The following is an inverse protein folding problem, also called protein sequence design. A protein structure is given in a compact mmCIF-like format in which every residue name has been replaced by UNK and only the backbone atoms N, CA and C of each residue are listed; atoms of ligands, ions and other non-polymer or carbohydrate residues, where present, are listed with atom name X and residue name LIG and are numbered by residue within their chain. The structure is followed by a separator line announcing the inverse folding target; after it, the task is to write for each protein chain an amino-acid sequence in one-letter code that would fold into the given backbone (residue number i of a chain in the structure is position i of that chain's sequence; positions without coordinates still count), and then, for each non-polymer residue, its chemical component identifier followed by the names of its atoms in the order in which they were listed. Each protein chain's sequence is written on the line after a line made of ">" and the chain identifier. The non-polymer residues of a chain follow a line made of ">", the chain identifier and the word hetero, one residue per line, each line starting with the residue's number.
data_IF_865699889656
#
_entry.id   IF_865699889656
#
_cell.length_a   1.000
_cell.length_b   1.000
_cell.length_c   1.000
_cell.angle_alpha   90.00
_cell.angle_beta   90.00
_cell.angle_gamma   90.00
#
_symmetry.space_group_name_H-M   'P 1'
#
loop_
_entity.id
_entity.type
_entity.pdbx_description
1 polymer ?
#
# COMPACT_ATOMS: atom_id res chain seq x y z
N UNK A 1 -71.11 -35.36 21.82
CA UNK A 1 -69.91 -34.22 22.05
C UNK A 1 -68.75 -34.01 22.12
N UNK A 2 -67.60 -33.96 21.83
CA UNK A 2 -66.09 -34.28 22.27
C UNK A 2 -65.95 -32.42 22.57
N UNK A 3 -65.55 -32.27 23.91
CA UNK A 3 -64.85 -31.21 24.33
C UNK A 3 -63.38 -31.29 23.88
N UNK A 4 -62.84 -30.21 23.19
CA UNK A 4 -61.57 -30.13 22.71
C UNK A 4 -60.90 -29.23 23.45
N UNK A 5 -60.26 -29.36 24.72
CA UNK A 5 -59.28 -28.27 25.45
C UNK A 5 -58.09 -27.99 24.86
N UNK A 6 -57.90 -26.98 23.67
CA UNK A 6 -56.77 -26.65 23.54
C UNK A 6 -56.19 -26.09 24.21
N UNK A 7 -55.63 -26.62 25.68
CA UNK A 7 -54.73 -25.40 26.49
C UNK A 7 -53.81 -26.08 26.68
N UNK A 8 -52.47 -25.48 26.08
CA UNK A 8 -51.38 -26.08 26.30
C UNK A 8 -50.65 -25.27 26.97
N UNK A 9 -50.88 -26.06 28.10
CA UNK A 9 -50.52 -25.89 29.88
C UNK A 9 -48.58 -26.40 30.55
N UNK A 10 -48.28 -25.89 29.02
CA UNK A 10 -46.84 -26.63 28.98
C UNK A 10 -46.03 -25.25 29.44
N UNK A 11 -45.89 -25.39 30.86
CA UNK A 11 -45.03 -23.61 31.83
C UNK A 11 -43.87 -23.88 31.18
N UNK A 12 -43.43 -24.86 30.21
CA UNK A 12 -41.89 -24.66 29.46
C UNK A 12 -41.72 -23.85 28.33
N UNK A 13 -43.10 -23.30 27.53
CA UNK A 13 -43.53 -22.56 26.73
C UNK A 13 -43.15 -20.92 27.14
N UNK A 14 -42.70 -20.67 28.49
CA UNK A 14 -42.50 -19.63 29.13
C UNK A 14 -41.46 -18.93 28.66
N UNK A 15 -41.75 -18.32 27.43
CA UNK A 15 -41.19 -17.19 26.62
C UNK A 15 -40.05 -16.72 27.41
N UNK A 16 -38.66 -17.14 27.76
CA UNK A 16 -37.72 -16.75 28.34
C UNK A 16 -37.87 -15.16 28.56
N UNK A 17 -38.15 -14.48 29.39
CA UNK A 17 -38.33 -13.40 30.02
C UNK A 17 -37.39 -12.44 29.26
N UNK A 18 -36.70 -11.34 28.10
CA UNK A 18 -35.40 -11.20 27.58
C UNK A 18 -34.69 -10.33 28.76
N UNK A 19 -33.74 -11.03 29.16
CA UNK A 19 -32.90 -10.24 30.10
C UNK A 19 -32.44 -9.26 29.31
N UNK A 20 -32.78 -8.13 29.86
CA UNK A 20 -32.02 -7.07 28.96
C UNK A 20 -30.74 -6.24 29.53
N UNK A 21 -29.73 -7.34 29.02
CA UNK A 21 -28.27 -7.29 29.70
C UNK A 21 -27.42 -6.30 29.16
N UNK A 22 -27.61 -4.51 29.72
CA UNK A 22 -27.23 -3.60 29.20
C UNK A 22 -25.65 -3.87 29.03
N UNK A 23 -25.18 -4.35 30.30
CA UNK A 23 -23.67 -4.62 30.38
C UNK A 23 -23.27 -5.18 29.25
N UNK A 24 -23.92 -6.02 28.69
CA UNK A 24 -23.37 -7.36 27.35
C UNK A 24 -23.61 -5.97 25.65
N UNK A 25 -24.69 -5.55 25.98
CA UNK A 25 -24.75 -4.26 25.07
C UNK A 25 -23.61 -3.14 24.99
N UNK A 26 -23.54 -2.62 26.36
CA UNK A 26 -22.21 -1.82 26.11
C UNK A 26 -20.96 -2.52 26.39
N UNK A 27 -20.44 -3.97 27.11
CA UNK A 27 -19.34 -4.60 26.10
C UNK A 27 -19.52 -4.09 24.62
N UNK A 28 -20.25 -4.82 24.38
CA UNK A 28 -20.10 -5.01 22.65
C UNK A 28 -20.37 -3.96 21.88
N UNK A 29 -20.96 -2.55 22.20
CA UNK A 29 -20.51 -1.39 21.94
C UNK A 29 -19.02 -1.08 22.10
N UNK A 30 -18.47 -0.80 23.23
CA UNK A 30 -16.99 -1.01 23.15
C UNK A 30 -16.23 -1.90 22.18
N UNK A 31 -16.09 -2.83 22.31
CA UNK A 31 -16.03 -3.75 21.81
C UNK A 31 -15.79 -3.52 20.24
N UNK A 32 -16.80 -2.92 19.26
CA UNK A 32 -17.25 -2.54 18.29
C UNK A 32 -16.71 -1.46 17.90
N UNK A 33 -16.46 -0.39 18.46
CA UNK A 33 -16.12 0.82 18.67
C UNK A 33 -14.34 1.35 18.46
N UNK A 34 -14.00 -0.09 19.45
CA UNK A 34 -12.23 -0.48 19.52
C UNK A 34 -12.00 -1.35 18.05
N UNK A 35 -12.76 -1.74 17.97
CA UNK A 35 -11.96 -2.67 16.67
C UNK A 35 -12.22 -1.28 15.27
N UNK A 36 -13.13 -0.70 15.28
CA UNK A 36 -13.23 0.24 14.40
C UNK A 36 -12.47 1.85 14.29
N UNK A 37 -11.45 1.75 15.48
CA UNK A 37 -10.70 2.98 15.52
C UNK A 37 -9.27 1.86 15.61
N UNK A 38 -9.10 0.49 15.93
CA UNK A 38 -8.06 -0.23 15.27
C UNK A 38 -7.82 -0.26 13.47
N UNK A 39 -8.91 -0.44 13.27
CA UNK A 39 -9.13 -0.97 11.28
C UNK A 39 -8.78 0.44 10.78
N UNK A 40 -9.40 1.75 11.62
CA UNK A 40 -8.66 3.28 10.76
C UNK A 40 -7.19 3.39 11.37
N UNK A 41 -6.33 3.48 11.88
CA UNK A 41 -4.97 3.27 12.07
C UNK A 41 -4.79 2.26 11.60
N UNK A 42 -5.11 1.25 10.92
CA UNK A 42 -4.55 0.25 10.36
C UNK A 42 -4.40 0.57 8.93
N UNK A 43 -5.67 1.00 8.68
CA UNK A 43 -6.08 1.67 7.45
C UNK A 43 -4.94 2.51 6.84
N UNK A 44 -4.61 3.67 7.43
CA UNK A 44 -3.76 4.75 7.48
C UNK A 44 -2.77 4.43 6.58
N UNK A 45 -2.18 2.83 7.23
CA UNK A 45 -0.55 2.57 6.44
C UNK A 45 -0.84 2.34 5.25
N UNK A 46 -1.23 2.00 4.68
CA UNK A 46 -1.83 1.31 3.29
C UNK A 46 -1.11 2.58 2.29
N UNK A 47 -0.14 1.83 1.48
CA UNK A 47 0.49 1.85 0.19
C UNK A 47 0.36 3.35 -0.75
N UNK A 48 0.64 4.52 -0.20
CA UNK A 48 0.78 5.10 -1.41
C UNK A 48 1.92 5.56 -1.79
N UNK A 49 1.63 4.95 -2.65
CA UNK A 49 2.89 5.44 -4.09
C UNK A 49 3.63 6.57 -4.05
N UNK A 50 4.41 7.24 -3.80
CA UNK A 50 4.39 8.69 -3.61
C UNK A 50 5.24 9.16 -4.56
N UNK A 51 5.09 10.10 -5.56
CA UNK A 51 5.66 10.74 -6.73
C UNK A 51 6.60 11.84 -6.32
N UNK A 52 8.03 11.80 -6.66
CA UNK A 52 9.18 12.52 -5.91
C UNK A 52 9.59 13.27 -7.38
N UNK A 53 10.36 14.28 -7.42
CA UNK A 53 12.01 14.11 -7.92
C UNK A 53 12.98 13.55 -6.94
N UNK A 54 13.99 13.69 -8.28
CA UNK A 54 15.22 13.32 -8.02
C UNK A 54 16.03 14.36 -6.34
N UNK A 55 15.58 15.88 -6.76
CA UNK A 55 15.83 16.65 -5.59
C UNK A 55 15.13 16.27 -4.30
N UNK A 56 13.50 16.30 -4.65
CA UNK A 56 12.82 16.07 -3.54
C UNK A 56 13.49 14.73 -2.60
N UNK A 57 13.49 13.84 -3.46
CA UNK A 57 14.28 12.58 -2.84
C UNK A 57 15.17 12.67 -1.90
N UNK A 58 16.23 13.71 -2.26
CA UNK A 58 17.65 13.61 -1.81
C UNK A 58 17.18 14.19 -0.38
N UNK A 59 15.94 15.65 -0.69
CA UNK A 59 15.66 16.37 0.50
C UNK A 59 14.64 15.57 1.61
N UNK A 60 14.61 14.78 1.29
CA UNK A 60 12.62 13.86 2.25
C UNK A 60 14.20 12.40 2.56
N UNK A 61 14.76 12.14 2.10
CA UNK A 61 15.82 10.58 2.08
C UNK A 61 15.23 10.14 3.83
N UNK A 62 15.74 10.37 4.58
CA UNK A 62 15.35 10.05 5.94
C UNK A 62 13.74 9.85 6.57
N UNK A 63 12.94 10.02 5.93
CA UNK A 63 11.69 10.35 5.66
C UNK A 63 10.78 9.00 5.02
N UNK A 64 11.37 8.94 3.74
CA UNK A 64 11.32 7.95 2.68
C UNK A 64 11.40 6.27 2.96
N UNK A 65 12.43 6.07 3.78
CA UNK A 65 12.83 4.96 3.62
C UNK A 65 11.89 4.06 4.25
N UNK A 66 12.20 2.89 3.61
CA UNK A 66 11.12 1.48 3.51
C UNK A 66 10.00 1.90 2.99
N UNK A 67 9.63 2.58 2.19
CA UNK A 67 8.04 3.18 1.64
C UNK A 67 8.22 2.94 -0.20
N UNK A 68 7.44 2.66 -0.86
CA UNK A 68 7.36 2.46 -1.93
C UNK A 68 6.94 3.53 -2.70
N UNK A 69 8.08 3.88 -3.84
CA UNK A 69 8.38 5.29 -4.16
C UNK A 69 8.47 5.57 -5.40
N UNK A 70 7.68 6.14 -6.24
CA UNK A 70 8.24 6.81 -7.86
C UNK A 70 9.05 7.99 -8.09
N UNK A 71 10.19 7.96 -8.39
CA UNK A 71 10.52 9.68 -8.29
C UNK A 71 10.88 9.22 -9.95
N UNK A 72 11.13 10.48 -10.49
CA UNK A 72 10.71 10.89 -12.00
C UNK A 72 12.02 12.09 -11.92
N UNK A 73 12.46 11.80 -13.42
CA UNK A 73 13.85 12.26 -13.91
C UNK A 73 14.02 12.42 -14.84
N UNK A 74 15.02 12.70 -15.19
CA UNK A 74 15.49 13.01 -16.71
C UNK A 74 17.05 11.90 -16.78
N UNK A 75 16.93 11.03 -17.82
CA UNK A 75 18.14 9.93 -18.03
C UNK A 75 19.25 10.98 -18.52
N UNK A 76 20.64 10.66 -18.06
CA UNK A 76 21.96 11.04 -17.91
C UNK A 76 22.18 10.51 -19.53
N UNK A 77 22.38 11.52 -20.31
CA UNK A 77 23.22 10.82 -21.77
C UNK A 77 24.39 10.19 -21.33
N UNK A 78 24.71 8.77 -22.48
CA UNK A 78 25.18 8.29 -21.81
C UNK A 78 25.74 6.87 -21.00
N UNK A 79 24.73 7.06 -19.77
CA UNK A 79 24.59 6.26 -18.69
C UNK A 79 23.94 5.02 -18.96
N UNK A 80 22.96 5.08 -19.67
CA UNK A 80 22.23 3.71 -19.89
C UNK A 80 23.18 2.41 -20.12
N UNK A 81 23.62 1.60 -19.39
CA UNK A 81 24.14 0.23 -19.77
C UNK A 81 23.02 -0.88 -19.41
N UNK A 82 23.19 -1.49 -20.67
CA UNK A 82 22.51 -2.92 -20.56
C UNK A 82 23.38 -4.10 -20.79
N UNK A 83 23.26 -4.56 -19.43
CA UNK A 83 24.08 -6.23 -19.19
C UNK A 83 23.44 -7.44 -19.36
N UNK A 84 23.91 -7.97 -20.50
CA UNK A 84 22.95 -9.41 -20.08
C UNK A 84 23.92 -10.34 -19.33
N UNK A 85 23.64 -10.77 -18.47
CA UNK A 85 24.46 -11.86 -17.57
C UNK A 85 24.62 -13.08 -17.73
N UNK A 86 23.59 -13.98 -18.17
CA UNK A 86 23.81 -15.24 -18.21
C UNK A 86 22.31 -15.11 -19.16
N UNK A 87 22.00 -16.75 -19.23
CA UNK A 87 20.39 -16.95 -20.07
C UNK A 87 18.95 -16.15 -19.25
N UNK A 88 19.11 -16.47 -17.76
CA UNK A 88 18.31 -15.70 -16.90
C UNK A 88 18.13 -14.79 -16.43
N UNK A 89 19.11 -13.64 -16.35
CA UNK A 89 20.00 -12.59 -15.35
C UNK A 89 20.54 -11.74 -16.72
N UNK A 90 19.81 -10.42 -16.29
CA UNK A 90 20.04 -9.33 -16.67
C UNK A 90 20.07 -8.06 -15.27
N UNK A 91 20.81 -7.53 -15.82
CA UNK A 91 21.26 -5.85 -15.48
C UNK A 91 20.70 -4.57 -16.15
N UNK A 92 19.99 -3.64 -15.79
CA UNK A 92 19.93 -1.81 -16.51
C UNK A 92 20.78 -1.28 -15.91
N UNK A 93 21.02 -0.72 -15.71
CA UNK A 93 21.89 0.93 -15.03
C UNK A 93 21.83 2.07 -16.32
N UNK A 94 21.39 3.12 -15.12
CA UNK A 94 21.61 4.26 -15.93
C UNK A 94 21.48 5.53 -14.11
N UNK A 95 21.61 6.51 -14.68
CA UNK A 95 21.44 7.88 -13.85
C UNK A 95 20.32 8.32 -14.17
N UNK A 96 19.46 8.97 -13.58
CA UNK A 96 18.82 10.17 -13.73
C UNK A 96 18.88 11.66 -12.72
N UNK A 97 18.68 12.71 -13.51
CA UNK A 97 18.80 14.06 -12.78
C UNK A 97 17.46 14.55 -12.17
N UNK A 98 17.27 15.91 -11.43
CA UNK A 98 16.15 16.65 -12.24
C UNK A 98 16.25 17.92 -13.29
N UNK A 99 17.30 18.21 -13.73
CA UNK A 99 17.43 19.05 -14.38
C UNK A 99 19.00 18.95 -14.72
N UNK A 100 18.50 18.59 -16.82
CA UNK A 100 19.78 18.36 -17.83
C UNK A 100 20.45 18.91 -17.73
N UNK A 101 20.46 20.79 -17.83
CA UNK A 101 21.17 21.78 -18.38
C UNK A 101 22.00 22.45 -16.52
N UNK A 102 21.43 21.87 -15.47
CA UNK A 102 22.16 22.21 -13.98
C UNK A 102 21.78 20.84 -13.09
N UNK A 103 22.49 20.05 -13.61
CA UNK A 103 22.72 18.58 -12.71
C UNK A 103 23.03 19.25 -11.68
N UNK A 104 21.65 19.02 -10.68
CA UNK A 104 22.31 19.08 -9.13
C UNK A 104 22.69 17.55 -8.50
N UNK A 105 21.69 16.91 -8.08
CA UNK A 105 22.36 15.53 -7.59
C UNK A 105 21.47 14.33 -8.44
N UNK A 106 22.68 13.33 -8.93
CA UNK A 106 21.80 12.41 -9.83
C UNK A 106 21.15 10.86 -8.90
N UNK A 107 20.30 10.58 -8.98
CA UNK A 107 19.88 9.12 -8.89
C UNK A 107 20.80 8.02 -9.30
N UNK A 108 21.14 6.56 -9.31
CA UNK A 108 21.47 5.64 -9.60
C UNK A 108 20.76 4.88 -9.22
N UNK A 109 20.16 4.04 -11.02
CA UNK A 109 19.32 3.20 -10.81
C UNK A 109 19.58 1.79 -11.68
N UNK A 110 19.27 0.68 -10.83
CA UNK A 110 19.56 -0.47 -10.73
C UNK A 110 18.41 -1.66 -10.77
N UNK A 111 18.22 -1.82 -12.10
CA UNK A 111 16.93 -2.81 -12.22
C UNK A 111 17.32 -4.10 -12.86
N UNK A 112 17.28 -4.98 -11.97
CA UNK A 112 17.37 -6.58 -11.77
C UNK A 112 16.52 -7.02 -12.88
N UNK A 113 17.08 -7.96 -13.66
CA UNK A 113 15.82 -8.89 -14.95
C UNK A 113 14.69 -8.36 -15.55
N UNK A 114 14.79 -7.42 -15.75
CA UNK A 114 14.00 -6.38 -16.12
C UNK A 114 14.05 -6.00 -18.05
N UNK A 115 13.51 -6.61 -18.80
CA UNK A 115 14.02 -5.99 -20.05
C UNK A 115 14.18 -4.45 -19.93
N UNK A 116 14.91 -4.19 -21.03
CA UNK A 116 14.77 -2.34 -21.12
C UNK A 116 13.97 -1.81 -22.01
N UNK A 117 13.11 -1.30 -21.67
CA UNK A 117 12.73 -0.24 -22.57
C UNK A 117 12.71 0.06 -23.60
N UNK A 118 12.11 0.33 -25.01
CA UNK A 118 12.52 0.55 -26.40
C UNK A 118 13.00 2.06 -26.17
N UNK A 119 12.12 3.13 -25.39
CA UNK A 119 12.06 4.29 -24.95
C UNK A 119 13.23 5.38 -24.02
N UNK A 120 13.98 3.86 -23.72
CA UNK A 120 14.87 4.59 -22.87
C UNK A 120 15.98 4.96 -23.46
N UNK A 121 16.63 6.12 -23.59
CA UNK A 121 17.64 6.60 -24.07
C UNK A 121 18.03 8.01 -23.42
N UNK A 122 19.29 8.73 -23.87
CA UNK A 122 19.55 9.72 -22.97
C UNK A 122 18.83 11.05 -23.29
N UNK A 123 18.65 11.87 -22.33
CA UNK A 123 17.66 12.73 -22.34
C UNK A 123 16.23 12.73 -22.45
N UNK A 124 15.68 11.66 -21.95
CA UNK A 124 14.18 10.93 -22.02
C UNK A 124 13.79 11.13 -20.73
N UNK A 125 12.72 11.29 -20.33
CA UNK A 125 12.41 11.69 -19.03
C UNK A 125 11.88 9.86 -18.47
N UNK A 126 11.99 10.00 -17.38
CA UNK A 126 11.88 8.31 -17.09
C UNK A 126 11.19 8.48 -15.55
N UNK A 127 10.39 7.72 -15.42
CA UNK A 127 9.66 7.27 -14.26
C UNK A 127 9.73 5.80 -14.00
N UNK A 128 10.80 5.61 -11.89
CA UNK A 128 11.22 4.66 -11.60
C UNK A 128 10.37 4.16 -10.24
N UNK A 129 10.22 2.98 -10.49
CA UNK A 129 9.61 2.68 -8.47
C UNK A 129 10.53 1.35 -7.84
N UNK A 130 10.42 1.11 -6.60
CA UNK A 130 11.13 0.59 -5.91
C UNK A 130 11.32 1.17 -4.01
#
# INVERSE_FOLDING_TARGET
>A
MADVSWQNTDGSLALEKPRRNRLMFAVGGIVLISAVIFLVINAMSGNTQLYKTVDEYYAEQGRLAGRDLRVSGWVVDGTVVYTQIDAHNSRLEFDIVDDLANPGRSLHVVALNEPKPDLLQGQAQALVEG
#
